data_IF_419291819439
#
_entry.id   IF_419291819439
#
_cell.length_a   1.000
_cell.length_b   1.000
_cell.length_c   1.000
_cell.angle_alpha   90.00
_cell.angle_beta   90.00
_cell.angle_gamma   90.00
#
_symmetry.space_group_name_H-M   'P 1'
#
loop_
_entity.id
_entity.type
_entity.pdbx_description
1 polymer ?
#
# COMPACT_ATOMS: atom_id res chain seq x y z
N UNK A 1 132.83 -79.20 13.86
CA UNK A 1 131.85 -79.22 13.38
C UNK A 1 131.16 -77.48 14.04
N UNK A 2 130.94 -76.54 13.22
CA UNK A 2 129.99 -76.20 11.82
C UNK A 2 128.60 -76.41 13.20
N UNK A 3 128.10 -75.23 13.42
CA UNK A 3 126.93 -75.09 12.71
C UNK A 3 126.50 -73.69 13.24
N UNK A 4 127.09 -72.75 11.90
CA UNK A 4 126.22 -71.30 12.12
C UNK A 4 124.68 -71.10 11.72
N UNK A 5 123.58 -70.76 13.10
CA UNK A 5 123.04 -70.26 12.94
C UNK A 5 122.30 -68.84 12.79
N UNK A 6 122.88 -68.79 11.60
CA UNK A 6 122.61 -67.08 11.15
C UNK A 6 121.06 -66.68 11.81
N UNK A 7 121.40 -65.66 12.92
CA UNK A 7 119.90 -64.98 13.61
C UNK A 7 120.14 -63.82 12.20
N UNK A 8 119.17 -64.12 11.08
CA UNK A 8 118.77 -63.47 10.07
C UNK A 8 118.00 -62.32 10.68
N UNK A 9 119.31 -60.80 10.58
CA UNK A 9 118.44 -59.92 10.69
C UNK A 9 117.20 -59.74 9.85
N UNK A 10 116.09 -59.31 9.96
CA UNK A 10 114.86 -58.79 9.53
C UNK A 10 115.41 -57.49 8.93
N UNK A 11 115.85 -57.35 7.69
CA UNK A 11 115.95 -55.82 7.20
C UNK A 11 115.93 -54.44 7.62
N UNK A 12 116.33 -53.54 8.11
CA UNK A 12 116.13 -52.11 8.49
C UNK A 12 114.86 -51.77 8.19
N UNK A 13 114.54 -52.00 6.34
CA UNK A 13 113.36 -51.70 5.77
C UNK A 13 112.23 -52.20 5.91
N UNK A 14 111.90 -53.57 6.39
CA UNK A 14 111.07 -54.61 7.01
C UNK A 14 109.75 -53.36 8.21
N UNK A 15 110.95 -53.42 8.87
CA UNK A 15 110.28 -52.67 9.85
C UNK A 15 109.83 -51.41 9.97
N UNK A 16 110.44 -50.76 9.10
CA UNK A 16 109.67 -49.65 8.62
C UNK A 16 108.42 -49.54 7.36
N UNK A 17 108.71 -50.74 6.84
CA UNK A 17 107.60 -51.04 5.93
C UNK A 17 106.22 -51.28 7.41
N UNK A 18 106.04 -52.14 8.12
CA UNK A 18 105.42 -52.74 9.29
C UNK A 18 104.92 -51.59 9.53
N UNK A 19 106.10 -50.11 10.00
CA UNK A 19 105.18 -49.54 11.21
C UNK A 19 104.54 -48.26 9.91
N UNK A 20 105.06 -48.60 8.79
CA UNK A 20 103.81 -47.50 8.56
C UNK A 20 102.54 -47.96 7.62
N UNK A 21 102.59 -49.44 7.52
CA UNK A 21 101.58 -50.29 7.62
C UNK A 21 100.34 -49.92 8.53
N UNK A 22 101.01 -49.74 9.87
CA UNK A 22 100.51 -49.87 11.05
C UNK A 22 99.41 -48.21 11.26
N UNK A 23 100.53 -47.51 10.76
CA UNK A 23 100.14 -46.47 10.66
C UNK A 23 98.94 -45.71 9.77
N UNK A 24 98.66 -46.31 8.29
CA UNK A 24 97.85 -46.26 7.33
C UNK A 24 96.81 -46.61 8.00
N UNK A 25 97.05 -48.25 8.70
CA UNK A 25 95.62 -48.52 9.55
C UNK A 25 95.16 -47.89 10.39
N UNK A 26 95.97 -47.49 11.57
CA UNK A 26 95.61 -46.43 12.23
C UNK A 26 95.11 -45.40 11.85
N UNK A 27 95.12 -44.59 11.17
CA UNK A 27 94.41 -43.65 10.19
C UNK A 27 92.95 -44.14 9.59
N UNK A 28 93.20 -45.18 9.03
CA UNK A 28 91.50 -45.63 8.35
C UNK A 28 90.76 -46.17 9.56
N UNK A 29 91.40 -46.77 10.68
CA UNK A 29 90.31 -46.77 12.01
C UNK A 29 90.14 -45.17 12.36
N UNK A 30 91.15 -44.50 12.65
CA UNK A 30 90.35 -42.91 12.63
C UNK A 30 89.03 -42.20 11.69
N UNK A 31 89.40 -42.70 10.72
CA UNK A 31 88.65 -41.94 9.74
C UNK A 31 87.17 -42.63 9.77
N UNK A 32 87.15 -44.52 9.93
CA UNK A 32 86.05 -45.02 10.04
C UNK A 32 85.50 -44.26 11.41
N UNK A 33 85.81 -44.40 12.51
CA UNK A 33 85.29 -43.68 14.01
C UNK A 33 84.38 -42.07 13.66
N UNK A 34 85.50 -41.42 12.90
CA UNK A 34 85.10 -40.18 12.37
C UNK A 34 83.82 -40.17 11.66
N UNK A 35 83.88 -40.65 10.81
CA UNK A 35 82.33 -41.07 9.85
C UNK A 35 81.15 -41.75 10.69
N UNK A 36 81.43 -42.60 11.35
CA UNK A 36 80.48 -43.36 11.98
C UNK A 36 80.00 -41.93 13.27
N UNK A 37 81.12 -41.17 13.88
CA UNK A 37 80.25 -40.47 14.43
C UNK A 37 79.64 -39.05 13.93
N UNK A 38 80.10 -38.75 12.66
CA UNK A 38 79.35 -37.86 11.87
C UNK A 38 77.91 -38.47 11.49
N UNK A 39 77.74 -39.39 11.43
CA UNK A 39 76.67 -40.20 11.04
C UNK A 39 75.47 -40.02 12.40
N UNK A 40 76.11 -40.20 13.45
CA UNK A 40 75.26 -40.36 14.64
C UNK A 40 75.15 -39.21 14.69
N UNK A 41 75.79 -38.03 14.82
CA UNK A 41 75.73 -36.40 15.06
C UNK A 41 74.42 -35.70 14.48
N UNK A 42 74.36 -36.58 12.87
CA UNK A 42 73.97 -35.41 12.08
C UNK A 42 72.84 -36.14 12.39
N UNK A 43 71.89 -37.52 12.50
CA UNK A 43 71.06 -38.53 12.66
C UNK A 43 70.34 -37.56 14.18
N UNK A 44 71.32 -37.21 15.25
CA UNK A 44 70.82 -36.71 16.60
C UNK A 44 70.22 -35.22 16.18
N UNK A 45 70.93 -34.60 15.21
CA UNK A 45 70.56 -33.47 14.86
C UNK A 45 69.23 -33.14 14.19
N UNK A 46 69.57 -34.25 13.53
CA UNK A 46 67.98 -34.17 12.49
C UNK A 46 66.59 -34.69 13.09
N UNK A 47 66.95 -35.61 14.35
CA UNK A 47 65.85 -35.79 15.10
C UNK A 47 65.41 -35.36 16.13
N UNK A 48 66.33 -34.25 16.92
CA UNK A 48 66.24 -32.93 17.95
C UNK A 48 65.30 -31.65 16.39
N UNK A 49 65.44 -31.33 15.05
CA UNK A 49 64.70 -30.74 14.33
C UNK A 49 63.49 -31.08 13.97
N UNK A 50 63.28 -31.92 13.59
CA UNK A 50 62.12 -32.94 13.32
C UNK A 50 60.98 -32.82 14.74
N UNK A 51 61.67 -33.00 15.68
CA UNK A 51 60.83 -33.13 16.72
C UNK A 51 60.16 -31.39 17.72
N UNK A 52 61.28 -30.74 17.40
CA UNK A 52 60.95 -29.37 17.32
C UNK A 52 60.10 -28.94 16.09
N UNK A 53 59.87 -29.21 14.88
CA UNK A 53 59.06 -28.91 14.04
C UNK A 53 57.82 -30.01 14.84
N UNK A 54 57.79 -30.62 14.80
CA UNK A 54 56.08 -31.51 15.16
C UNK A 54 55.75 -30.45 16.34
N UNK A 55 56.17 -29.78 17.47
CA UNK A 55 55.60 -29.34 18.11
C UNK A 55 55.14 -28.20 17.79
N UNK A 56 56.24 -27.02 16.85
CA UNK A 56 55.42 -26.05 16.34
C UNK A 56 54.18 -26.20 15.23
N UNK A 57 54.13 -27.22 14.90
CA UNK A 57 53.01 -27.72 14.12
C UNK A 57 51.71 -28.59 14.83
N UNK A 58 52.05 -28.99 16.09
CA UNK A 58 51.01 -28.82 17.06
C UNK A 58 50.38 -28.05 17.61
N UNK A 59 51.04 -26.98 18.56
CA UNK A 59 50.97 -25.67 18.38
C UNK A 59 50.17 -24.76 17.26
N UNK A 60 50.38 -24.63 16.30
CA UNK A 60 49.69 -24.06 14.90
C UNK A 60 47.96 -24.39 15.03
N UNK A 61 48.35 -25.77 15.02
CA UNK A 61 47.03 -26.77 14.49
C UNK A 61 45.99 -26.15 16.21
N UNK A 62 46.62 -26.51 17.38
CA UNK A 62 45.75 -25.89 18.06
C UNK A 62 45.18 -24.38 17.93
N UNK A 63 46.06 -23.45 17.77
CA UNK A 63 45.87 -22.32 17.68
C UNK A 63 44.56 -22.15 16.44
N UNK A 64 44.90 -22.70 15.26
CA UNK A 64 44.25 -22.98 14.00
C UNK A 64 42.32 -23.26 14.45
N UNK A 65 43.00 -24.71 15.29
CA UNK A 65 41.34 -25.19 15.29
C UNK A 65 40.61 -24.05 16.45
N UNK A 66 41.35 -23.78 17.28
CA UNK A 66 40.18 -22.66 18.43
C UNK A 66 39.58 -21.51 17.44
N UNK A 67 40.66 -21.00 16.89
CA UNK A 67 39.92 -20.10 16.04
C UNK A 67 38.64 -20.62 14.92
N UNK A 68 39.61 -21.34 14.52
CA UNK A 68 38.19 -22.06 13.25
C UNK A 68 36.93 -22.10 14.32
N UNK A 69 37.35 -22.72 15.63
CA UNK A 69 35.94 -22.61 15.82
C UNK A 69 35.17 -21.93 16.86
N UNK A 70 35.92 -20.53 17.35
CA UNK A 70 35.47 -19.17 17.11
C UNK A 70 34.48 -18.70 16.06
N UNK A 71 35.34 -18.62 15.02
CA UNK A 71 34.84 -18.31 14.20
C UNK A 71 33.36 -18.78 13.65
N UNK A 72 33.34 -20.28 13.53
CA UNK A 72 31.88 -20.61 13.85
C UNK A 72 31.11 -20.46 14.61
N UNK A 73 31.23 -20.34 16.06
CA UNK A 73 30.04 -19.51 17.02
C UNK A 73 29.46 -18.62 16.71
N UNK A 74 30.77 -17.32 16.23
CA UNK A 74 30.45 -16.04 15.84
C UNK A 74 29.30 -16.28 14.92
N UNK A 75 29.81 -16.65 13.63
CA UNK A 75 28.60 -16.79 12.67
C UNK A 75 27.11 -17.23 13.56
N UNK A 76 27.07 -18.76 13.68
CA UNK A 76 26.08 -19.39 14.86
C UNK A 76 25.21 -18.30 15.47
N UNK A 77 26.13 -17.56 16.06
CA UNK A 77 25.31 -16.39 17.37
C UNK A 77 24.55 -15.45 16.32
N UNK A 78 25.22 -14.98 15.11
CA UNK A 78 24.65 -14.01 14.47
C UNK A 78 23.03 -14.46 13.75
N UNK A 79 23.33 -16.10 13.19
CA UNK A 79 22.29 -16.14 12.31
C UNK A 79 21.13 -17.20 13.79
N UNK A 80 21.28 -17.18 14.92
CA UNK A 80 20.23 -17.36 15.80
C UNK A 80 19.52 -16.14 16.33
N UNK A 81 20.29 -15.57 16.32
CA UNK A 81 19.83 -13.86 16.63
C UNK A 81 18.77 -12.90 15.35
N UNK A 82 19.45 -13.26 14.24
CA UNK A 82 18.65 -13.08 12.80
C UNK A 82 17.35 -13.36 13.15
N UNK A 83 17.55 -14.92 13.62
CA UNK A 83 16.44 -16.08 13.26
C UNK A 83 15.25 -15.24 14.86
N UNK A 84 15.88 -15.11 15.94
CA UNK A 84 14.83 -14.69 16.75
C UNK A 84 14.11 -13.32 16.79
N UNK A 85 14.88 -12.41 15.82
CA UNK A 85 14.45 -10.97 15.76
C UNK A 85 13.25 -11.33 14.48
N UNK A 86 13.66 -12.43 13.73
CA UNK A 86 12.36 -12.75 12.56
C UNK A 86 11.18 -13.41 13.68
N UNK A 87 11.30 -14.14 14.00
CA UNK A 87 10.51 -14.64 14.82
C UNK A 87 9.62 -13.43 15.96
N UNK A 88 10.29 -12.70 16.41
CA UNK A 88 9.79 -12.30 17.95
C UNK A 88 9.16 -10.72 17.16
N UNK A 89 10.44 -10.24 16.62
CA UNK A 89 9.91 -8.82 15.90
C UNK A 89 8.40 -8.51 15.43
N UNK A 90 7.35 -9.82 14.22
CA UNK A 90 6.10 -9.63 13.94
C UNK A 90 5.00 -9.49 15.38
N UNK A 91 5.62 -10.33 16.22
CA UNK A 91 4.59 -10.88 17.43
C UNK A 91 4.63 -9.54 18.37
N UNK A 92 6.03 -9.01 18.64
CA UNK A 92 6.08 -7.37 19.54
C UNK A 92 5.04 -6.69 18.73
N UNK A 93 5.38 -6.29 17.42
CA UNK A 93 4.65 -5.52 16.57
C UNK A 93 3.32 -5.95 16.42
N UNK A 94 2.75 -6.87 15.98
CA UNK A 94 1.28 -7.54 15.90
C UNK A 94 0.53 -6.91 17.28
N UNK A 95 1.06 -7.42 19.01
CA UNK A 95 0.46 -7.21 20.31
C UNK A 95 0.40 -5.15 20.13
N UNK A 96 1.37 -4.34 19.58
CA UNK A 96 1.54 -3.04 20.01
C UNK A 96 0.36 -2.36 18.88
N UNK A 97 0.57 -2.72 17.75
CA UNK A 97 -0.55 -2.43 16.59
C UNK A 97 -2.26 -2.51 16.99
N UNK A 98 -2.32 -3.50 17.45
CA UNK A 98 -3.67 -3.54 18.51
C UNK A 98 -3.95 -2.41 19.84
N UNK A 99 -3.01 -2.43 20.30
CA UNK A 99 -3.13 -1.20 21.37
C UNK A 99 -3.26 -0.27 21.19
N UNK A 100 -2.61 0.17 19.79
CA UNK A 100 -2.22 1.40 19.91
C UNK A 100 -3.81 1.43 18.59
N UNK A 101 -4.26 0.92 18.21
CA UNK A 101 -6.01 0.93 17.55
C UNK A 101 -7.16 1.11 18.74
N UNK A 102 -6.42 0.14 19.45
CA UNK A 102 -8.07 0.12 20.77
C UNK A 102 -7.94 1.41 21.70
N UNK A 103 -6.86 2.23 21.83
CA UNK A 103 -6.54 2.93 22.61
C UNK A 103 -6.21 4.55 21.83
N UNK A 104 -6.54 4.59 20.60
CA UNK A 104 -6.02 5.74 19.71
C UNK A 104 -7.47 5.84 18.70
N UNK A 105 -7.28 5.08 18.40
CA UNK A 105 -8.15 5.00 16.78
C UNK A 105 -9.36 5.05 17.27
N UNK A 106 -9.80 3.41 18.21
CA UNK A 106 -11.26 2.92 17.72
C UNK A 106 -12.36 3.49 18.93
N UNK A 107 -13.00 4.20 19.51
CA UNK A 107 -13.77 4.27 20.20
C UNK A 107 -14.66 3.56 20.40
N UNK A 108 -14.92 1.67 21.00
CA UNK A 108 -15.93 1.38 20.42
C UNK A 108 -17.12 1.93 21.17
N UNK A 109 -17.67 2.44 22.50
CA UNK A 109 -17.86 2.98 22.94
C UNK A 109 -19.18 4.29 22.55
N UNK A 110 -18.28 5.02 21.67
CA UNK A 110 -18.56 6.49 21.11
C UNK A 110 -19.15 5.93 19.66
N UNK A 111 -18.69 4.86 18.78
CA UNK A 111 -19.30 4.35 17.61
C UNK A 111 -20.55 3.54 18.21
N UNK A 112 -20.80 3.03 19.05
CA UNK A 112 -22.20 2.36 19.79
C UNK A 112 -23.42 3.46 19.61
N UNK A 113 -22.85 4.68 20.76
CA UNK A 113 -23.72 6.14 20.62
C UNK A 113 -24.11 6.70 19.19
N UNK A 114 -23.25 6.91 18.44
CA UNK A 114 -23.45 7.33 17.33
C UNK A 114 -24.66 6.64 16.56
N UNK A 115 -24.36 5.07 15.83
CA UNK A 115 -24.92 4.68 15.62
C UNK A 115 -26.99 3.91 16.51
N UNK A 116 -26.90 4.08 17.51
CA UNK A 116 -28.15 4.57 18.36
C UNK A 116 -28.55 5.72 17.91
N UNK A 117 -27.60 7.02 17.55
CA UNK A 117 -27.88 8.36 17.55
C UNK A 117 -28.96 8.08 15.71
N UNK A 118 -27.92 7.48 14.92
CA UNK A 118 -28.79 7.39 13.55
C UNK A 118 -29.94 6.54 13.50
N UNK A 119 -29.88 5.43 14.33
CA UNK A 119 -30.94 4.18 14.48
C UNK A 119 -32.63 5.69 14.59
N UNK A 120 -32.28 6.04 16.16
CA UNK A 120 -33.50 7.14 16.35
C UNK A 120 -33.88 8.15 15.44
N UNK A 121 -33.00 8.75 14.86
CA UNK A 121 -32.97 9.83 13.76
C UNK A 121 -33.71 8.67 12.54
N UNK A 122 -33.13 7.62 12.24
CA UNK A 122 -33.86 7.12 11.02
C UNK A 122 -35.68 6.44 10.96
N UNK A 123 -35.74 6.19 12.38
CA UNK A 123 -37.13 5.74 13.64
C UNK A 123 -37.91 7.39 13.56
N UNK A 124 -37.28 8.46 13.47
CA UNK A 124 -38.41 9.53 13.72
C UNK A 124 -38.41 10.27 12.01
N UNK A 125 -37.75 10.03 10.69
CA UNK A 125 -37.60 10.11 10.08
C UNK A 125 -38.89 9.56 8.82
N UNK A 126 -38.53 7.97 9.26
CA UNK A 126 -39.96 7.02 9.06
C UNK A 126 -41.18 7.85 9.13
N UNK A 127 -41.43 7.53 10.81
CA UNK A 127 -42.81 8.50 11.18
C UNK A 127 -43.03 9.78 10.40
N UNK A 128 -42.52 10.62 10.28
CA UNK A 128 -42.43 11.49 9.68
C UNK A 128 -43.07 11.31 7.65
N UNK A 129 -42.24 10.39 7.60
CA UNK A 129 -42.52 10.04 6.13
C UNK A 129 -44.22 9.21 6.15
N UNK A 130 -44.19 8.56 6.76
CA UNK A 130 -45.73 8.43 6.85
C UNK A 130 -46.79 9.30 7.02
N UNK A 131 -46.70 9.75 8.39
CA UNK A 131 -47.68 10.96 8.70
C UNK A 131 -47.42 12.16 7.19
N UNK A 132 -46.19 12.30 6.46
CA UNK A 132 -46.90 13.27 5.44
C UNK A 132 -47.63 12.47 4.03
N UNK A 133 -47.19 10.67 4.25
CA UNK A 133 -48.11 10.35 3.19
C UNK A 133 -49.74 9.99 3.55
N UNK A 134 -49.68 10.32 4.76
CA UNK A 134 -51.15 10.00 5.12
C UNK A 134 -51.91 11.63 4.86
N UNK A 135 -51.59 12.34 5.28
CA UNK A 135 -51.38 13.66 5.53
C UNK A 135 -51.84 14.37 3.31
N UNK A 136 -51.23 13.47 2.27
CA UNK A 136 -51.00 13.74 1.47
C UNK A 136 -52.23 12.98 0.50
N UNK A 137 -52.97 11.75 1.24
CA UNK A 137 -53.76 10.92 1.34
C UNK A 137 -55.13 11.56 1.38
N UNK A 138 -55.34 12.26 2.64
CA UNK A 138 -56.51 12.69 3.16
C UNK A 138 -56.67 13.72 2.05
N UNK A 139 -55.67 14.63 1.39
CA UNK A 139 -55.78 15.65 0.77
C UNK A 139 -56.47 15.31 -0.79
N UNK A 140 -55.47 14.59 -1.23
CA UNK A 140 -56.52 13.66 -2.36
C UNK A 140 -57.26 13.50 -2.50
N UNK A 141 -57.81 12.85 -1.16
CA UNK A 141 -59.34 12.06 -1.42
C UNK A 141 -60.56 13.45 -1.01
N UNK A 142 -60.09 14.66 0.15
CA UNK A 142 -60.99 16.04 -0.47
C UNK A 142 -60.94 16.39 -1.63
N UNK A 143 -59.53 16.16 -2.46
CA UNK A 143 -59.74 17.02 -3.79
C UNK A 143 -60.31 15.84 -4.62
N UNK A 144 -60.41 15.29 -4.16
CA UNK A 144 -61.51 14.09 -5.65
C UNK A 144 -62.77 14.40 -5.24
N UNK A 145 -63.26 14.45 -3.65
CA UNK A 145 -64.94 14.44 -3.74
C UNK A 145 -65.06 16.18 -3.59
N UNK A 146 -64.40 17.11 -3.90
CA UNK A 146 -64.73 18.32 -4.47
C UNK A 146 -64.16 18.48 -6.27
N UNK A 147 -63.84 17.66 -6.83
CA UNK A 147 -63.96 17.91 -7.89
C UNK A 147 -65.28 16.96 -8.18
N UNK A 148 -65.57 15.89 -7.57
CA UNK A 148 -66.79 15.04 -7.78
C UNK A 148 -68.27 15.73 -7.85
N UNK A 149 -67.91 16.34 -6.91
CA UNK A 149 -69.10 17.79 -6.32
C UNK A 149 -69.34 18.70 -7.59
N UNK A 150 -67.84 19.64 -7.72
CA UNK A 150 -67.67 20.24 -8.87
C UNK A 150 -68.35 19.94 -10.26
N UNK A 151 -68.18 18.34 -10.57
CA UNK A 151 -68.78 17.80 -11.78
C UNK A 151 -70.54 17.58 -11.43
N UNK A 152 -70.81 17.31 -10.24
CA UNK A 152 -72.50 17.40 -10.14
C UNK A 152 -73.00 18.84 -10.45
N UNK A 153 -72.08 19.67 -9.71
CA UNK A 153 -72.49 21.31 -10.48
C UNK A 153 -72.66 21.53 -11.20
N UNK A 154 -71.44 21.24 -12.27
CA UNK A 154 -71.73 21.46 -13.80
C UNK A 154 -72.50 20.76 -14.58
N UNK A 155 -72.84 19.08 -14.10
CA UNK A 155 -73.96 18.62 -14.89
C UNK A 155 -74.96 19.05 -14.57
N UNK A 156 -75.93 19.47 -13.56
CA UNK A 156 -76.87 20.08 -12.92
C UNK A 156 -77.56 21.92 -13.53
N UNK A 157 -75.88 22.16 -13.61
CA UNK A 157 -75.89 23.64 -14.39
C UNK A 157 -76.29 23.36 -15.88
N UNK A 158 -75.46 22.41 -16.94
CA UNK A 158 -75.80 22.04 -18.13
C UNK A 158 -77.23 21.94 -18.14
N UNK A 159 -77.87 21.13 -17.60
CA UNK A 159 -79.14 19.87 -17.76
C UNK A 159 -79.64 20.92 -17.05
N UNK A 160 -79.70 22.12 -16.52
CA UNK A 160 -80.78 23.09 -15.78
C UNK A 160 -82.26 23.23 -16.80
N UNK A 161 -82.44 23.02 -17.99
CA UNK A 161 -83.96 23.08 -18.12
C UNK A 161 -84.61 21.65 -18.32
N UNK A 162 -83.97 21.09 -17.91
CA UNK A 162 -84.88 19.88 -16.87
C UNK A 162 -85.55 20.02 -15.69
N UNK A 163 -85.06 21.76 -15.30
CA UNK A 163 -85.83 21.77 -13.95
C UNK A 163 -87.24 21.88 -13.90
N UNK A 164 -88.32 21.23 -12.74
CA UNK A 164 -89.72 21.37 -12.81
C UNK A 164 -90.28 22.91 -12.78
N UNK A 165 -90.98 22.85 -13.85
CA UNK A 165 -91.97 24.28 -13.42
C UNK A 165 -93.25 24.26 -13.11
N UNK A 166 -93.91 25.55 -12.50
CA UNK A 166 -94.95 25.13 -12.28
C UNK A 166 -96.28 24.44 -12.63
N UNK A 167 -96.21 25.12 -14.22
CA UNK A 167 -97.05 23.98 -15.12
C UNK A 167 -96.47 22.38 -15.44
N UNK A 168 -95.53 22.36 -15.82
CA UNK A 168 -95.11 21.01 -15.94
C UNK A 168 -93.91 20.37 -15.44
N UNK A 169 -94.26 19.36 -15.14
CA UNK A 169 -93.31 18.38 -13.88
C UNK A 169 -91.94 18.07 -14.73
N UNK A 170 -91.01 18.13 -13.82
CA UNK A 170 -89.57 18.16 -14.17
C UNK A 170 -89.46 16.73 -14.21
N UNK A 171 -88.30 16.06 -15.29
CA UNK A 171 -87.94 14.96 -15.90
C UNK A 171 -87.57 14.34 -13.95
N UNK A 172 -87.00 14.83 -13.43
CA UNK A 172 -86.71 14.45 -12.16
C UNK A 172 -87.17 14.61 -10.97
N UNK A 173 -88.63 15.15 -11.37
CA UNK A 173 -89.58 15.31 -10.46
C UNK A 173 -91.01 14.89 -10.82
N UNK A 174 -91.21 13.56 -10.65
CA UNK A 174 -92.68 13.33 -11.14
C UNK A 174 -93.55 12.51 -10.62
N UNK A 175 -95.02 12.84 -10.93
CA UNK A 175 -96.02 12.60 -10.16
C UNK A 175 -95.90 11.84 -9.28
N UNK A 176 -95.45 10.53 -9.50
CA UNK A 176 -95.57 9.29 -8.97
C UNK A 176 -94.56 9.02 -7.93
N UNK A 177 -93.91 9.72 -7.84
CA UNK A 177 -92.51 9.39 -6.26
C UNK A 177 -93.15 10.59 -5.41
N UNK A 178 -93.39 9.95 -3.85
CA UNK A 178 -93.24 10.84 -2.70
C UNK A 178 -92.59 11.92 -2.31
N UNK A 179 -90.92 12.35 -3.56
CA UNK A 179 -89.89 12.76 -2.89
C UNK A 179 -89.42 13.07 -4.24
N UNK A 180 -89.05 14.45 -4.58
CA UNK A 180 -88.18 14.45 -5.45
C UNK A 180 -86.41 13.94 -5.81
N UNK A 181 -86.35 13.46 -6.75
CA UNK A 181 -84.97 12.97 -6.94
C UNK A 181 -83.86 14.16 -6.59
N UNK A 182 -83.14 14.10 -5.74
CA UNK A 182 -81.78 14.33 -5.72
C UNK A 182 -81.08 15.34 -6.52
N UNK A 183 -81.01 14.63 -7.70
CA UNK A 183 -80.76 15.64 -9.12
C UNK A 183 -81.51 17.30 -8.81
N UNK A 184 -82.91 17.02 -8.56
CA UNK A 184 -84.13 17.95 -8.96
C UNK A 184 -83.76 18.70 -8.16
N UNK A 185 -83.37 18.52 -6.90
CA UNK A 185 -83.17 19.40 -5.53
C UNK A 185 -81.45 19.86 -6.19
N UNK A 186 -80.78 19.37 -6.58
CA UNK A 186 -79.33 20.25 -7.09
C UNK A 186 -80.11 20.99 -8.16
N UNK A 187 -80.47 21.06 -9.03
CA UNK A 187 -80.97 21.79 -10.35
C UNK A 187 -81.77 23.29 -9.46
N UNK A 188 -82.46 22.85 -8.61
CA UNK A 188 -82.87 24.13 -7.77
C UNK A 188 -81.71 24.74 -7.51
N UNK A 189 -80.62 24.40 -6.83
CA UNK A 189 -79.92 25.55 -6.21
C UNK A 189 -78.74 25.96 -6.76
N UNK A 190 -78.90 25.36 -7.91
CA UNK A 190 -77.59 25.64 -9.33
C UNK A 190 -78.37 27.09 -10.24
N UNK A 191 -77.37 27.81 -10.50
CA UNK A 191 -77.71 29.10 -11.68
C UNK A 191 -77.55 28.01 -13.05
N UNK A 192 -78.31 28.23 -14.19
CA UNK A 192 -78.18 28.12 -15.04
C UNK A 192 -76.57 28.28 -16.29
N UNK A 193 -76.05 27.49 -16.72
CA UNK A 193 -74.92 27.88 -17.82
C UNK A 193 -75.41 29.40 -18.42
N UNK A 194 -74.48 30.50 -18.32
CA UNK A 194 -74.43 31.69 -19.12
C UNK A 194 -73.46 31.22 -20.12
N UNK A 195 -74.14 31.68 -21.71
CA UNK A 195 -73.58 31.51 -22.84
C UNK A 195 -72.16 32.63 -22.40
N UNK A 196 -70.91 32.38 -22.34
CA UNK A 196 -69.79 33.46 -22.51
C UNK A 196 -70.15 33.45 -24.28
N UNK A 197 -70.85 34.79 -24.84
CA UNK A 197 -70.39 35.62 -25.66
C UNK A 197 -68.79 35.18 -25.92
N UNK A 198 -68.18 34.75 -26.96
CA UNK A 198 -66.22 34.78 -27.13
C UNK A 198 -66.59 36.13 -27.38
N UNK A 199 -65.29 37.26 -26.58
CA UNK A 199 -65.11 38.15 -26.70
C UNK A 199 -64.18 38.11 -28.24
N UNK A 200 -64.51 38.55 -29.26
CA UNK A 200 -63.54 38.85 -29.95
C UNK A 200 -61.99 39.20 -29.49
N UNK A 201 -60.92 38.51 -29.64
CA UNK A 201 -59.98 38.68 -28.48
C UNK A 201 -59.24 39.50 -30.32
N UNK A 202 -59.07 41.11 -30.02
CA UNK A 202 -57.91 41.84 -31.09
C UNK A 202 -57.01 41.11 -31.21
N UNK A 203 -57.17 40.30 -32.60
CA UNK A 203 -56.19 40.06 -33.56
C UNK A 203 -54.84 41.35 -33.15
N UNK A 204 -54.48 41.72 -32.70
CA UNK A 204 -53.57 42.83 -32.94
C UNK A 204 -52.26 42.31 -32.55
N UNK A 205 -51.71 41.04 -32.27
CA UNK A 205 -50.69 40.43 -32.55
C UNK A 205 -50.61 39.24 -33.29
N UNK A 206 -51.03 39.29 -34.51
CA UNK A 206 -51.09 38.74 -35.68
C UNK A 206 -49.25 38.83 -36.43
N UNK A 207 -48.14 38.87 -35.56
CA UNK A 207 -47.37 39.07 -37.15
C UNK A 207 -47.36 38.46 -38.06
N UNK A 208 -47.45 39.06 -39.32
CA UNK A 208 -47.52 38.71 -40.53
C UNK A 208 -46.20 38.30 -41.14
N UNK A 209 -46.06 36.42 -41.02
CA UNK A 209 -45.05 35.74 -40.97
C UNK A 209 -44.70 35.94 -42.71
N UNK A 210 -43.98 36.82 -43.01
CA UNK A 210 -43.90 36.72 -44.69
C UNK A 210 -43.47 35.79 -44.96
N UNK A 211 -44.18 35.38 -46.28
CA UNK A 211 -43.38 34.09 -46.79
C UNK A 211 -42.51 34.29 -47.91
N UNK A 212 -41.15 33.87 -47.43
CA UNK A 212 -40.06 33.80 -48.13
C UNK A 212 -39.23 34.71 -47.51
N UNK A 213 -38.31 34.20 -46.45
CA UNK A 213 -36.81 34.50 -46.42
C UNK A 213 -36.42 33.92 -44.74
N UNK A 214 -35.87 33.09 -44.39
CA UNK A 214 -34.97 32.07 -43.82
C UNK A 214 -36.06 32.51 -42.61
N UNK A 215 -36.42 31.28 -42.01
CA UNK A 215 -36.63 31.16 -40.43
C UNK A 215 -35.54 31.42 -39.76
N UNK A 216 -35.79 32.51 -38.92
CA UNK A 216 -35.17 33.67 -37.62
C UNK A 216 -35.76 32.74 -36.56
N UNK A 217 -35.35 31.72 -36.53
CA UNK A 217 -36.17 31.17 -35.27
C UNK A 217 -36.16 32.18 -34.20
N UNK A 218 -36.99 31.75 -33.34
CA UNK A 218 -37.24 33.07 -32.29
C UNK A 218 -36.29 32.58 -31.29
N UNK A 219 -35.39 33.36 -30.90
CA UNK A 219 -34.60 33.14 -29.25
C UNK A 219 -35.12 32.21 -28.49
N UNK A 220 -34.33 30.90 -28.77
CA UNK A 220 -35.09 30.65 -27.86
C UNK A 220 -34.92 30.93 -26.53
N UNK A 221 -36.22 30.53 -25.37
CA UNK A 221 -35.86 31.32 -24.06
C UNK A 221 -34.67 31.14 -23.41
N UNK A 222 -33.93 31.89 -23.04
CA UNK A 222 -32.53 31.77 -22.50
C UNK A 222 -32.11 30.92 -21.42
N UNK A 223 -31.90 29.41 -22.13
CA UNK A 223 -31.56 28.49 -21.47
C UNK A 223 -30.81 28.49 -20.33
N UNK A 224 -31.34 28.86 -19.06
CA UNK A 224 -30.63 29.10 -17.96
C UNK A 224 -29.15 28.68 -17.83
N UNK A 225 -28.39 29.38 -17.34
CA UNK A 225 -26.82 28.73 -17.21
C UNK A 225 -26.92 27.50 -16.09
N UNK A 226 -28.33 27.07 -16.09
CA UNK A 226 -28.44 25.68 -14.55
C UNK A 226 -27.66 24.78 -15.28
N UNK A 227 -26.96 23.95 -14.36
CA UNK A 227 -26.08 22.68 -14.61
C UNK A 227 -27.59 21.41 -15.08
N UNK A 228 -27.33 21.18 -16.51
CA UNK A 228 -28.03 19.93 -17.02
C UNK A 228 -28.24 18.86 -16.05
N UNK A 229 -29.67 17.83 -15.58
CA UNK A 229 -29.80 17.41 -14.64
C UNK A 229 -29.02 16.23 -15.01
N UNK A 230 -28.18 15.69 -14.17
CA UNK A 230 -27.00 14.23 -14.32
C UNK A 230 -25.85 14.91 -13.80
N UNK A 231 -25.30 13.61 -14.21
CA UNK A 231 -23.53 14.08 -13.83
C UNK A 231 -22.58 14.62 -14.72
N UNK A 232 -23.23 15.85 -15.97
CA UNK A 232 -22.85 15.94 -16.66
C UNK A 232 -21.75 17.41 -16.14
N UNK A 233 -20.77 17.60 -16.65
CA UNK A 233 -19.96 18.62 -16.61
C UNK A 233 -20.35 20.14 -16.88
N UNK A 234 -19.51 20.99 -16.38
CA UNK A 234 -19.98 22.51 -16.23
C UNK A 234 -19.73 22.82 -18.03
N UNK A 235 -20.75 23.74 -18.39
CA UNK A 235 -20.07 24.30 -19.97
C UNK A 235 -18.83 24.90 -20.05
N UNK A 236 -18.36 25.63 -18.91
CA UNK A 236 -17.16 26.16 -19.42
C UNK A 236 -15.71 25.28 -19.21
N UNK A 237 -16.11 23.67 -18.27
CA UNK A 237 -14.97 23.05 -17.95
C UNK A 237 -14.85 22.15 -19.33
N UNK A 238 -16.18 21.88 -19.93
CA UNK A 238 -16.40 20.88 -21.47
C UNK A 238 -15.45 21.64 -22.54
N UNK A 239 -16.12 22.88 -22.79
CA UNK A 239 -14.73 23.87 -23.74
C UNK A 239 -13.29 23.94 -23.60
N UNK A 240 -13.12 23.77 -22.22
CA UNK A 240 -11.81 24.14 -21.66
C UNK A 240 -11.34 22.79 -22.05
N UNK A 241 -11.49 21.84 -21.59
CA UNK A 241 -11.64 19.86 -22.17
C UNK A 241 -11.60 19.84 -23.61
N UNK A 242 -12.30 20.58 -24.30
CA UNK A 242 -12.08 20.47 -25.48
C UNK A 242 -11.32 20.92 -26.21
N UNK A 243 -10.56 22.34 -25.75
CA UNK A 243 -9.83 23.11 -26.28
C UNK A 243 -8.60 23.07 -26.14
N UNK A 244 -8.29 21.99 -24.97
CA UNK A 244 -7.10 21.56 -23.96
C UNK A 244 -6.13 21.02 -25.45
N UNK A 245 -4.80 21.63 -25.68
CA UNK A 245 -3.95 21.08 -26.57
C UNK A 245 -3.71 19.57 -26.72
N UNK A 246 -3.32 19.21 -27.51
CA UNK A 246 -3.17 17.64 -27.66
C UNK A 246 -1.54 17.37 -26.94
N UNK A 247 -1.73 17.10 -25.38
CA UNK A 247 -0.14 16.77 -24.44
C UNK A 247 -0.10 15.57 -25.40
N UNK A 248 1.79 15.69 -25.56
CA UNK A 248 2.29 14.35 -26.18
C UNK A 248 2.24 12.53 -25.29
N UNK A 249 1.73 11.73 -25.57
CA UNK A 249 1.88 10.79 -24.81
C UNK A 249 2.81 10.75 -24.38
N UNK A 250 2.66 9.81 -22.61
CA UNK A 250 3.72 9.64 -21.62
C UNK A 250 4.65 9.44 -22.55
N UNK A 251 4.84 8.25 -23.60
CA UNK A 251 6.15 8.37 -23.89
C UNK A 251 6.76 8.98 -25.17
N UNK A 252 6.16 10.17 -25.45
CA UNK A 252 6.55 11.08 -26.33
C UNK A 252 6.67 12.36 -26.06
N UNK A 253 6.53 12.87 -24.83
CA UNK A 253 6.80 13.59 -23.61
C UNK A 253 8.17 13.39 -22.64
N UNK A 254 8.23 12.26 -22.65
CA UNK A 254 9.45 11.54 -21.64
C UNK A 254 10.94 11.72 -22.90
N UNK A 255 11.57 12.50 -22.26
CA UNK A 255 13.26 12.28 -22.54
C UNK A 255 13.48 10.42 -21.94
N UNK A 256 14.35 9.66 -23.19
CA UNK A 256 14.54 8.83 -22.67
C UNK A 256 15.12 8.45 -21.73
N UNK A 257 15.90 9.94 -20.79
CA UNK A 257 16.21 9.98 -19.35
C UNK A 257 14.63 10.12 -18.31
N UNK A 258 14.05 10.44 -18.52
CA UNK A 258 13.08 10.32 -17.51
C UNK A 258 12.99 9.34 -16.70
N UNK A 259 13.24 7.91 -16.46
CA UNK A 259 13.28 7.13 -15.77
C UNK A 259 14.62 6.71 -14.88
N UNK A 260 15.30 7.43 -15.48
CA UNK A 260 16.54 8.16 -14.81
C UNK A 260 16.30 9.31 -13.42
N UNK A 261 16.29 10.45 -14.30
CA UNK A 261 15.87 11.54 -13.45
C UNK A 261 14.94 11.37 -12.37
N UNK A 262 13.84 10.27 -12.87
CA UNK A 262 12.75 10.14 -11.68
C UNK A 262 13.33 9.20 -10.45
N UNK A 263 14.71 7.87 -10.66
CA UNK A 263 15.10 7.69 -10.14
C UNK A 263 15.82 8.16 -9.10
N UNK A 264 16.66 9.38 -9.55
CA UNK A 264 17.57 10.32 -8.75
C UNK A 264 16.69 11.36 -8.04
N UNK A 265 15.58 11.46 -8.42
CA UNK A 265 14.85 12.06 -7.47
C UNK A 265 14.26 11.93 -6.23
N UNK A 266 13.69 10.47 -6.63
CA UNK A 266 13.34 9.53 -5.40
C UNK A 266 14.70 9.42 -4.59
N UNK A 267 15.73 9.40 -4.90
CA UNK A 267 17.32 9.24 -4.40
C UNK A 267 17.32 10.93 -3.13
N UNK A 268 16.88 11.72 -3.99
CA UNK A 268 17.58 12.81 -3.41
C UNK A 268 16.41 12.97 -2.18
N UNK A 269 15.12 12.79 -2.48
CA UNK A 269 14.01 12.92 -1.57
C UNK A 269 14.15 11.98 -0.43
N UNK A 270 14.68 10.39 -0.35
CA UNK A 270 15.26 10.01 0.72
C UNK A 270 16.29 10.34 1.23
N UNK A 271 17.46 10.92 0.65
CA UNK A 271 18.38 11.78 1.08
C UNK A 271 18.16 13.14 2.05
N UNK A 272 17.04 14.08 1.48
CA UNK A 272 16.49 15.05 2.09
C UNK A 272 15.39 14.51 3.69
N UNK A 273 14.95 13.40 3.24
CA UNK A 273 13.78 12.84 4.52
C UNK A 273 15.08 11.98 5.81
N UNK A 274 16.29 11.24 5.53
CA UNK A 274 17.11 11.08 6.57
C UNK A 274 17.51 12.23 7.76
N UNK A 275 16.58 12.86 7.86
CA UNK A 275 16.68 13.59 9.23
C UNK A 275 16.88 13.22 10.10
N UNK A 276 16.42 11.50 10.82
CA UNK A 276 17.01 10.75 11.65
C UNK A 276 17.84 9.58 11.67
N UNK A 277 18.81 9.47 10.35
CA UNK A 277 19.88 8.69 11.10
C UNK A 277 21.15 9.15 11.21
N UNK A 278 21.27 10.21 12.12
CA UNK A 278 22.28 10.79 12.80
C UNK A 278 21.71 10.48 14.10
N UNK A 279 20.58 10.20 14.33
CA UNK A 279 20.40 9.94 15.89
C UNK A 279 19.96 8.13 16.01
N UNK A 280 19.89 7.65 15.46
CA UNK A 280 20.10 5.84 16.06
C UNK A 280 21.56 5.44 14.83
N UNK A 281 22.78 5.37 14.85
CA UNK A 281 23.89 4.35 14.90
C UNK A 281 23.61 3.45 15.32
N UNK A 282 22.78 2.43 14.86
CA UNK A 282 23.35 1.68 15.27
C UNK A 282 24.87 1.08 14.42
N UNK A 283 26.06 1.61 15.85
CA UNK A 283 26.94 0.79 15.28
C UNK A 283 27.22 -0.18 15.22
N UNK A 284 27.70 -0.63 13.39
CA UNK A 284 28.02 -1.94 13.79
C UNK A 284 29.72 -1.99 14.55
N UNK A 285 29.51 -3.19 15.35
CA UNK A 285 30.76 -3.81 16.38
C UNK A 285 31.88 -4.20 15.41
N UNK A 286 32.57 -3.40 14.17
CA UNK A 286 33.20 -4.08 13.84
C UNK A 286 34.72 -2.96 14.06
N UNK A 287 34.87 -2.04 14.64
CA UNK A 287 35.93 -1.16 15.31
C UNK A 287 36.21 -1.21 16.51
N UNK A 288 36.49 -2.41 17.21
CA UNK A 288 36.91 -2.21 18.57
C UNK A 288 38.60 -2.67 18.46
N UNK A 289 39.38 -1.77 17.64
CA UNK A 289 40.38 -2.20 17.81
C UNK A 289 41.13 -0.77 17.11
N UNK A 290 41.54 0.43 17.87
CA UNK A 290 42.08 1.43 18.30
C UNK A 290 43.23 1.08 19.14
N UNK A 291 44.40 1.29 18.83
CA UNK A 291 45.99 1.03 19.74
C UNK A 291 45.90 1.92 20.36
N UNK A 292 46.18 1.72 22.10
CA UNK A 292 46.02 2.82 22.82
C UNK A 292 47.08 4.11 22.10
N UNK A 293 47.13 4.91 22.23
CA UNK A 293 47.78 5.91 22.28
C UNK A 293 48.62 6.43 23.29
N UNK A 294 49.84 6.11 22.99
CA UNK A 294 51.01 6.13 24.11
C UNK A 294 51.04 7.43 24.87
N UNK A 295 50.62 7.60 26.14
CA UNK A 295 51.14 8.90 26.41
C UNK A 295 52.70 9.51 26.32
N UNK A 296 53.22 10.27 25.75
CA UNK A 296 54.38 10.47 26.20
C UNK A 296 54.31 11.92 26.90
N UNK A 297 55.40 11.58 27.99
CA UNK A 297 55.67 13.30 29.08
C UNK A 297 56.53 13.77 28.22
N UNK A 298 55.84 14.93 28.34
CA UNK A 298 56.85 16.35 27.85
C UNK A 298 57.86 16.80 29.14
N UNK A 299 59.37 16.22 28.54
CA UNK A 299 60.20 16.91 28.88
C UNK A 299 60.50 18.66 28.55
#
# INVERSE_FOLDING_TARGET
>A
MECSLRVFGVPAQENECLFNLKLVCVDEYRKREYYAAVIIQSWFRGCKVRAYIRYMNKVMVFIQKWWRGYQGRKKFRKMVLKQIYVLFLPQIQKRWRGYYIRKYIHNYYALKKYLEAIALNNEMVRRELEEFAEMKEKEEVKKALERKEKKKDYLARKMHYLLSTEQIAGVYNSPYRSSPDPMELQLRKVKPLRHKKKGIQDITNLKYADSFGFQTVPPLPPIGRQKPQGPFRNTGEVLQQRFKPLEPSLQGAASNFSLQLAREKVKQEEWRNRIHDNVRLFWPSENCHRPFNKYSPST
#
